data_IF_962843643475
#
_entry.id   IF_962843643475
#
_cell.length_a   1.000
_cell.length_b   1.000
_cell.length_c   1.000
_cell.angle_alpha   90.00
_cell.angle_beta   90.00
_cell.angle_gamma   90.00
#
_symmetry.space_group_name_H-M   'P 1'
#
loop_
_entity.id
_entity.type
_entity.pdbx_description
1 polymer ?
#
# COMPACT_ATOMS: atom_id res chain seq x y z
N UNK A 1 -7.79 32.01 -74.34
CA UNK A 1 -8.31 33.75 -74.66
C UNK A 1 -9.68 33.99 -73.65
N UNK A 2 -9.57 34.99 -72.83
CA UNK A 2 -10.65 35.93 -72.44
C UNK A 2 -12.04 35.67 -71.47
N UNK A 3 -11.91 36.22 -70.23
CA UNK A 3 -13.03 36.35 -69.89
C UNK A 3 -14.28 37.36 -70.04
N UNK A 4 -15.41 36.92 -69.76
CA UNK A 4 -16.32 37.79 -68.67
C UNK A 4 -17.57 37.79 -68.88
N UNK A 5 -18.84 37.48 -67.83
CA UNK A 5 -20.32 38.30 -67.29
C UNK A 5 -21.00 37.56 -67.82
N UNK A 6 -21.97 37.58 -67.22
CA UNK A 6 -22.38 37.71 -65.82
C UNK A 6 -23.72 38.45 -65.73
N UNK A 7 -24.92 37.73 -65.05
CA UNK A 7 -25.99 37.91 -64.62
C UNK A 7 -27.65 37.14 -63.73
N UNK A 8 -27.53 37.41 -62.98
CA UNK A 8 -28.94 36.90 -62.44
C UNK A 8 -29.57 37.65 -61.90
N UNK A 9 -31.08 37.71 -61.65
CA UNK A 9 -31.80 36.72 -60.33
C UNK A 9 -33.52 36.24 -61.50
N UNK A 10 -34.21 35.45 -61.32
CA UNK A 10 -35.24 35.41 -61.19
C UNK A 10 -35.86 33.66 -59.92
N UNK A 11 -36.66 34.20 -58.84
CA UNK A 11 -37.00 33.42 -58.10
C UNK A 11 -38.00 32.25 -58.15
N UNK A 12 -38.39 31.41 -57.79
CA UNK A 12 -39.91 30.59 -57.40
C UNK A 12 -39.59 30.59 -55.83
N UNK A 13 -41.06 29.94 -55.73
CA UNK A 13 -41.59 30.42 -54.50
C UNK A 13 -41.64 28.54 -53.98
N UNK A 14 -41.45 28.98 -51.99
CA UNK A 14 -41.75 27.38 -51.63
C UNK A 14 -43.13 26.71 -51.79
N UNK A 15 -42.86 25.34 -51.32
CA UNK A 15 -44.09 24.69 -50.99
C UNK A 15 -44.07 23.79 -49.40
N UNK A 16 -44.81 23.88 -49.11
CA UNK A 16 -44.48 23.62 -47.19
C UNK A 16 -44.41 22.15 -47.75
N UNK A 17 -43.41 21.86 -46.72
CA UNK A 17 -42.84 20.48 -46.55
C UNK A 17 -43.55 19.79 -45.47
N UNK A 18 -44.29 18.73 -45.29
CA UNK A 18 -44.86 18.16 -44.34
C UNK A 18 -44.35 17.82 -43.09
N UNK A 19 -44.88 17.63 -41.86
CA UNK A 19 -43.58 17.58 -40.78
C UNK A 19 -43.71 15.95 -40.47
N UNK A 20 -42.29 15.82 -40.70
CA UNK A 20 -41.45 14.51 -40.71
C UNK A 20 -41.41 13.94 -39.16
N UNK A 21 -42.61 13.17 -38.62
CA UNK A 21 -42.66 12.48 -37.37
C UNK A 21 -41.15 12.41 -36.54
N UNK A 22 -40.83 13.21 -35.63
CA UNK A 22 -39.95 12.81 -34.68
C UNK A 22 -40.21 11.65 -34.33
N UNK A 23 -39.14 10.98 -34.90
CA UNK A 23 -38.08 9.49 -34.59
C UNK A 23 -37.91 9.52 -32.93
N UNK A 24 -38.59 8.98 -32.05
CA UNK A 24 -38.68 8.76 -30.88
C UNK A 24 -36.95 8.71 -30.40
N UNK A 25 -36.28 9.40 -29.97
CA UNK A 25 -34.78 9.62 -29.58
C UNK A 25 -34.52 8.04 -28.57
N UNK A 26 -34.12 7.35 -29.35
CA UNK A 26 -33.55 5.74 -28.51
C UNK A 26 -33.91 6.49 -27.23
N UNK A 27 -33.67 5.35 -26.39
CA UNK A 27 -33.39 6.08 -24.57
C UNK A 27 -31.61 6.15 -24.56
N UNK A 28 -31.38 7.40 -24.06
CA UNK A 28 -30.15 7.31 -24.27
C UNK A 28 -29.39 6.34 -23.51
N UNK A 29 -28.08 5.68 -24.41
CA UNK A 29 -27.33 4.49 -24.16
C UNK A 29 -26.74 4.68 -22.94
N UNK A 30 -27.79 4.44 -21.81
CA UNK A 30 -27.19 4.64 -20.39
C UNK A 30 -25.31 4.72 -20.16
N UNK A 31 -25.29 5.93 -19.36
CA UNK A 31 -23.63 5.86 -19.53
C UNK A 31 -23.11 4.60 -18.76
N UNK A 32 -22.06 4.46 -19.29
CA UNK A 32 -21.02 3.40 -18.17
C UNK A 32 -21.27 3.54 -17.06
N UNK A 33 -21.79 2.59 -16.11
CA UNK A 33 -22.02 2.55 -14.95
C UNK A 33 -20.16 2.41 -14.40
N UNK A 34 -20.13 3.66 -13.51
CA UNK A 34 -19.04 4.04 -12.63
C UNK A 34 -18.65 3.47 -11.62
N UNK A 35 -18.64 1.74 -11.40
CA UNK A 35 -18.55 0.97 -10.49
C UNK A 35 -17.32 1.86 -9.17
N UNK A 36 -16.39 1.69 -9.48
CA UNK A 36 -15.79 2.70 -8.53
C UNK A 36 -16.14 3.81 -7.95
N UNK A 37 -17.18 4.50 -7.97
CA UNK A 37 -18.37 5.04 -7.52
C UNK A 37 -19.16 4.87 -6.87
N UNK A 38 -19.80 3.31 -7.13
CA UNK A 38 -20.85 2.91 -6.16
C UNK A 38 -20.87 2.58 -5.06
N UNK A 39 -19.75 2.82 -3.86
CA UNK A 39 -19.52 3.03 -2.81
C UNK A 39 -19.06 4.24 -2.47
N UNK A 40 -19.38 4.07 -0.72
CA UNK A 40 -19.38 5.07 0.14
C UNK A 40 -17.78 5.51 0.15
N UNK A 41 -17.08 6.58 -0.27
CA UNK A 41 -15.61 6.40 -0.18
C UNK A 41 -15.26 6.20 1.29
N UNK A 42 -15.76 7.23 2.09
CA UNK A 42 -15.42 7.25 3.50
C UNK A 42 -15.14 6.03 4.18
N UNK A 43 -16.03 4.86 3.72
CA UNK A 43 -16.64 3.33 3.69
C UNK A 43 -15.27 2.47 3.35
N UNK A 44 -14.94 2.78 2.24
CA UNK A 44 -14.64 2.56 1.53
C UNK A 44 -12.55 2.59 1.64
N UNK A 45 -12.47 3.48 2.44
CA UNK A 45 -11.35 4.27 3.13
C UNK A 45 -10.67 3.50 4.34
N UNK A 46 -12.24 3.47 5.27
CA UNK A 46 -12.11 2.89 6.57
C UNK A 46 -11.74 1.21 6.10
N UNK A 47 -12.30 0.68 5.24
CA UNK A 47 -11.99 -0.69 4.86
C UNK A 47 -11.21 -0.90 4.08
N UNK A 48 -10.26 -0.14 2.96
CA UNK A 48 -9.19 -0.23 2.38
C UNK A 48 -8.48 0.80 2.32
N UNK A 49 -8.09 1.41 3.46
CA UNK A 49 -7.10 2.42 3.94
C UNK A 49 -6.00 2.42 2.09
N UNK A 50 -6.09 4.17 2.06
CA UNK A 50 -5.34 4.03 0.60
C UNK A 50 -5.29 3.18 -0.32
N UNK A 51 -6.02 2.59 -0.78
CA UNK A 51 -6.63 2.04 -1.85
C UNK A 51 -5.73 1.97 -3.39
N UNK A 52 -5.09 1.20 -4.08
CA UNK A 52 -4.69 1.26 -5.47
C UNK A 52 -6.44 0.85 -5.77
N UNK A 53 -6.72 1.70 -7.03
CA UNK A 53 -8.04 1.75 -7.60
C UNK A 53 -8.14 1.28 -8.98
N UNK A 54 -8.78 -0.36 -9.58
CA UNK A 54 -8.08 -0.31 -10.27
C UNK A 54 -9.64 -1.10 -11.11
N UNK A 55 -9.79 -0.70 -12.21
CA UNK A 55 -11.49 -0.35 -12.80
C UNK A 55 -11.21 -1.04 -14.52
N UNK A 56 -12.14 -2.52 -14.66
CA UNK A 56 -12.30 -2.64 -15.63
C UNK A 56 -13.24 -3.50 -16.55
N UNK A 57 -14.03 -3.94 -17.61
CA UNK A 57 -15.09 -4.36 -18.14
C UNK A 57 -14.76 -4.78 -19.31
N UNK A 58 -15.92 -5.99 -19.39
CA UNK A 58 -15.81 -6.94 -20.47
C UNK A 58 -17.35 -6.91 -21.04
N UNK A 59 -17.15 -6.36 -22.37
CA UNK A 59 -18.43 -6.36 -22.85
C UNK A 59 -19.17 -7.99 -23.81
N UNK A 60 -19.99 -8.29 -23.51
CA UNK A 60 -20.67 -9.65 -23.99
C UNK A 60 -21.83 -9.66 -24.84
N UNK A 61 -21.85 -8.53 -25.36
CA UNK A 61 -23.19 -7.78 -26.04
C UNK A 61 -23.43 -9.00 -27.49
N UNK A 62 -22.13 -9.53 -27.76
CA UNK A 62 -22.28 -10.51 -29.13
C UNK A 62 -22.60 -11.81 -28.88
N UNK A 63 -22.92 -12.26 -27.27
CA UNK A 63 -22.88 -13.93 -26.87
C UNK A 63 -24.11 -14.34 -27.62
N UNK A 64 -24.36 -15.29 -28.14
CA UNK A 64 -25.84 -16.15 -28.41
C UNK A 64 -26.12 -16.83 -27.44
N UNK A 65 -25.88 -16.70 -26.48
CA UNK A 65 -26.43 -17.77 -25.02
C UNK A 65 -27.11 -16.52 -23.88
N UNK A 66 -26.29 -15.48 -23.85
CA UNK A 66 -26.26 -14.53 -22.80
C UNK A 66 -25.74 -13.30 -23.31
N UNK A 67 -26.41 -12.07 -23.80
CA UNK A 67 -25.95 -10.55 -23.62
C UNK A 67 -25.53 -9.76 -22.30
N UNK A 68 -24.71 -9.77 -21.87
CA UNK A 68 -24.30 -7.99 -20.90
C UNK A 68 -22.99 -7.29 -20.61
N UNK A 69 -23.10 -6.59 -20.07
CA UNK A 69 -21.74 -5.98 -19.92
C UNK A 69 -21.31 -5.91 -18.61
N UNK A 70 -20.25 -6.29 -18.25
CA UNK A 70 -19.47 -6.15 -16.92
C UNK A 70 -18.72 -5.77 -16.14
N UNK A 71 -18.96 -4.45 -15.89
CA UNK A 71 -17.36 -3.94 -14.75
C UNK A 71 -17.36 -4.42 -13.47
N UNK A 72 -15.90 -4.21 -13.27
CA UNK A 72 -15.26 -4.96 -12.28
C UNK A 72 -14.60 -3.57 -11.51
N UNK A 73 -14.73 -3.39 -10.27
CA UNK A 73 -14.00 -2.05 -9.29
C UNK A 73 -13.34 -3.00 -8.28
N UNK A 74 -11.82 -2.58 -8.24
CA UNK A 74 -10.81 -3.16 -7.51
C UNK A 74 -10.49 -2.24 -6.51
N UNK A 75 -10.34 -2.46 -5.02
CA UNK A 75 -9.76 -1.14 -3.76
C UNK A 75 -8.59 -2.61 -3.05
N UNK A 76 -7.08 -1.82 -3.86
CA UNK A 76 -6.48 -2.96 -3.27
C UNK A 76 -5.36 -2.32 -2.32
N UNK A 77 -5.07 -3.05 -1.03
CA UNK A 77 -3.99 -2.37 -0.51
C UNK A 77 -2.97 -3.76 0.53
N UNK A 78 -2.31 -4.10 0.30
CA UNK A 78 -1.62 -5.30 0.45
C UNK A 78 -0.50 -4.98 1.86
N UNK A 79 0.02 -4.11 2.15
CA UNK A 79 0.80 -3.66 2.85
C UNK A 79 0.14 -2.58 3.71
N UNK A 80 -0.53 -2.51 4.11
CA UNK A 80 -1.15 -1.60 5.50
C UNK A 80 -0.28 -1.68 6.71
N UNK A 81 0.83 -1.03 7.05
CA UNK A 81 1.50 -0.60 8.67
C UNK A 81 0.95 -0.72 9.10
N UNK A 82 0.77 -1.70 10.45
CA UNK A 82 -0.39 -1.42 11.45
C UNK A 82 0.14 -2.08 13.07
N UNK A 83 0.13 -1.10 13.82
CA UNK A 83 1.17 -1.60 15.09
C UNK A 83 2.25 -2.57 14.84
N UNK A 84 2.21 -4.66 15.06
CA UNK A 84 3.15 -4.83 15.20
C UNK A 84 2.85 -5.88 14.06
N UNK A 85 2.00 -5.73 13.29
CA UNK A 85 1.05 -6.85 12.09
C UNK A 85 1.17 -5.58 10.51
N UNK A 86 1.66 -6.25 8.91
CA UNK A 86 1.16 -5.83 8.25
C UNK A 86 -0.34 -6.21 7.41
N UNK A 87 -1.16 -5.45 7.50
CA UNK A 87 -2.55 -5.91 6.93
C UNK A 87 -2.69 -5.90 5.34
N UNK A 88 -3.60 -6.37 5.03
CA UNK A 88 -3.89 -6.88 3.68
C UNK A 88 -5.64 -6.88 3.24
N UNK A 89 -5.92 -5.65 2.95
CA UNK A 89 -7.15 -5.48 2.64
C UNK A 89 -7.67 -5.15 1.19
N UNK A 90 -8.93 -5.59 0.65
CA UNK A 90 -9.24 -5.61 -0.62
C UNK A 90 -10.60 -5.93 -0.61
N UNK A 91 -11.16 -4.90 -1.90
CA UNK A 91 -12.49 -4.88 -1.64
C UNK A 91 -12.68 -5.32 -3.31
N UNK A 92 -13.57 -6.39 -3.67
CA UNK A 92 -13.82 -6.35 -5.07
C UNK A 92 -15.18 -6.22 -5.43
N UNK A 93 -15.50 -5.18 -6.65
CA UNK A 93 -17.12 -5.12 -6.44
C UNK A 93 -17.39 -5.40 -8.45
N UNK A 94 -18.24 -6.72 -8.81
CA UNK A 94 -18.62 -6.37 -10.26
C UNK A 94 -20.47 -6.40 -10.52
N UNK A 95 -20.53 -5.56 -11.21
CA UNK A 95 -21.69 -5.36 -11.72
C UNK A 95 -21.94 -5.60 -13.15
N UNK A 96 -22.73 -6.70 -13.49
CA UNK A 96 -22.99 -7.47 -14.63
C UNK A 96 -24.71 -6.74 -14.91
N UNK A 97 -24.68 -5.89 -16.02
CA UNK A 97 -25.89 -5.23 -16.94
C UNK A 97 -26.34 -6.49 -17.81
N UNK A 98 -27.39 -7.02 -17.96
CA UNK A 98 -27.77 -8.16 -19.22
C UNK A 98 -28.83 -7.45 -19.84
N UNK A 99 -28.63 -7.71 -21.09
CA UNK A 99 -29.44 -7.14 -22.62
C UNK A 99 -30.36 -8.33 -22.34
N UNK A 100 -31.38 -8.00 -22.87
CA UNK A 100 -32.36 -9.34 -23.65
C UNK A 100 -32.05 -9.98 -24.75
N UNK A 101 -32.54 -11.43 -24.46
CA UNK A 101 -31.91 -12.05 -25.77
C UNK A 101 -32.95 -13.34 -26.07
N UNK A 102 -33.10 -13.74 -27.31
CA UNK A 102 -34.59 -14.19 -27.85
C UNK A 102 -35.84 -14.27 -26.89
N UNK A 103 -36.25 -15.05 -25.84
CA UNK A 103 -37.30 -14.82 -25.59
C UNK A 103 -36.98 -14.49 -23.91
N UNK A 104 -35.46 -14.01 -23.56
CA UNK A 104 -34.97 -14.28 -21.96
C UNK A 104 -34.98 -12.79 -21.85
N UNK A 105 -35.95 -12.20 -20.96
CA UNK A 105 -35.74 -10.68 -20.53
C UNK A 105 -34.64 -10.42 -19.48
N UNK A 106 -34.09 -9.33 -19.80
CA UNK A 106 -32.97 -8.78 -19.05
C UNK A 106 -33.14 -9.11 -17.83
N UNK A 107 -34.16 -8.79 -16.80
CA UNK A 107 -34.06 -9.06 -15.65
C UNK A 107 -33.91 -10.75 -15.47
N UNK A 108 -34.82 -11.53 -16.55
CA UNK A 108 -34.73 -12.97 -15.76
C UNK A 108 -33.54 -13.37 -15.88
N UNK A 109 -32.58 -12.79 -16.93
CA UNK A 109 -31.26 -13.21 -17.17
C UNK A 109 -30.48 -13.14 -15.57
N UNK A 110 -30.78 -11.66 -15.05
CA UNK A 110 -29.97 -11.60 -13.83
C UNK A 110 -30.59 -12.13 -12.42
N UNK A 111 -32.08 -12.72 -12.52
CA UNK A 111 -32.51 -13.28 -11.60
C UNK A 111 -31.92 -14.80 -11.63
N UNK A 112 -32.09 -15.39 -13.01
CA UNK A 112 -30.76 -16.71 -12.81
C UNK A 112 -29.52 -16.60 -12.93
N UNK A 113 -28.75 -15.75 -13.38
CA UNK A 113 -27.61 -15.45 -12.60
C UNK A 113 -27.78 -15.42 -11.01
N UNK A 114 -28.02 -15.06 -10.11
CA UNK A 114 -28.55 -14.93 -8.53
C UNK A 114 -28.72 -16.31 -8.33
N UNK A 115 -30.17 -16.75 -8.57
CA UNK A 115 -30.66 -17.86 -8.12
C UNK A 115 -29.68 -19.24 -8.45
N UNK A 116 -28.39 -19.05 -9.55
CA UNK A 116 -27.38 -19.78 -9.60
C UNK A 116 -26.49 -19.62 -8.77
N UNK A 117 -26.04 -18.65 -8.25
CA UNK A 117 -24.64 -18.35 -7.72
C UNK A 117 -25.58 -18.43 -6.10
N UNK A 118 -26.97 -18.74 -5.57
CA UNK A 118 -27.34 -18.90 -4.33
C UNK A 118 -27.24 -20.34 -4.36
N UNK A 119 -27.55 -20.88 -5.11
CA UNK A 119 -27.65 -22.57 -5.41
C UNK A 119 -26.29 -23.16 -5.14
N UNK A 120 -25.17 -22.43 -5.44
CA UNK A 120 -23.93 -22.67 -5.49
C UNK A 120 -23.22 -22.37 -4.04
N UNK A 121 -23.94 -21.44 -2.98
CA UNK A 121 -23.61 -21.23 -2.21
C UNK A 121 -24.18 -22.02 -0.57
N UNK A 122 -25.23 -22.47 -1.26
CA UNK A 122 -25.90 -23.25 -0.84
C UNK A 122 -25.50 -25.17 -0.81
N UNK A 123 -24.86 -25.12 -2.03
CA UNK A 123 -24.42 -26.59 -2.41
C UNK A 123 -22.77 -26.30 -1.38
N UNK A 124 -21.76 -24.93 -1.95
CA UNK A 124 -20.55 -25.10 -1.11
C UNK A 124 -20.68 -25.28 0.91
N UNK A 125 -21.84 -24.59 1.33
CA UNK A 125 -22.00 -24.97 2.86
C UNK A 125 -22.17 -26.54 3.49
N UNK A 126 -22.74 -27.25 2.42
CA UNK A 126 -22.68 -28.89 2.41
C UNK A 126 -21.80 -29.82 2.32
N UNK A 127 -20.73 -28.91 1.51
CA UNK A 127 -19.37 -29.68 0.43
C UNK A 127 -18.09 -28.81 1.65
N UNK A 128 -18.43 -28.36 2.66
CA UNK A 128 -17.14 -28.10 3.51
C UNK A 128 -16.15 -29.23 3.97
N UNK A 129 -15.11 -29.00 3.80
CA UNK A 129 -14.07 -30.06 4.20
C UNK A 129 -12.78 -29.03 4.93
N UNK A 130 -11.71 -29.95 5.67
CA UNK A 130 -10.64 -29.44 6.21
C UNK A 130 -9.69 -28.67 5.24
N UNK A 131 -9.67 -28.65 4.09
CA UNK A 131 -9.30 -27.54 3.04
C UNK A 131 -9.69 -26.50 2.65
N UNK A 132 -11.35 -26.31 2.65
CA UNK A 132 -12.27 -25.43 1.98
C UNK A 132 -13.02 -25.20 2.82
N UNK A 133 -13.50 -24.29 3.76
CA UNK A 133 -14.93 -23.98 4.21
C UNK A 133 -15.51 -22.88 3.54
N UNK A 134 -17.12 -23.14 3.13
CA UNK A 134 -17.66 -22.25 3.04
C UNK A 134 -19.38 -22.09 3.92
N UNK A 135 -19.18 -21.00 4.47
CA UNK A 135 -20.19 -20.86 5.36
C UNK A 135 -21.67 -20.89 4.99
N UNK A 136 -22.92 -21.10 6.01
CA UNK A 136 -24.20 -21.40 5.58
C UNK A 136 -24.42 -19.55 4.72
N UNK A 137 -25.61 -19.13 3.60
CA UNK A 137 -25.61 -18.46 3.27
C UNK A 137 -26.14 -17.72 4.19
N UNK A 138 -26.37 -16.78 4.34
CA UNK A 138 -27.63 -15.63 4.89
C UNK A 138 -28.03 -14.80 3.57
N UNK A 139 -29.06 -14.87 3.60
CA UNK A 139 -30.03 -13.97 2.65
C UNK A 139 -30.63 -13.06 3.58
N UNK A 140 -30.43 -11.64 2.21
CA UNK A 140 -31.00 -10.60 2.67
C UNK A 140 -31.89 -9.97 2.07
N UNK A 141 -32.88 -9.99 2.01
CA UNK A 141 -34.63 -9.54 1.63
C UNK A 141 -34.62 -7.94 1.14
N UNK A 142 -33.70 -7.63 1.88
CA UNK A 142 -34.25 -5.88 2.17
C UNK A 142 -33.37 -5.21 0.97
N UNK A 143 -32.15 -6.20 0.42
CA UNK A 143 -31.42 -5.36 -0.17
C UNK A 143 -31.71 -5.40 -1.54
N UNK A 144 -31.45 -4.54 -2.33
CA UNK A 144 -32.40 -5.16 -3.68
C UNK A 144 -33.54 -5.77 -4.13
N UNK A 145 -33.60 -6.48 -5.28
CA UNK A 145 -34.35 -7.01 -4.95
C UNK A 145 -33.92 -8.67 -4.51
N UNK A 146 -32.81 -8.50 -3.30
CA UNK A 146 -32.35 -10.02 -3.03
C UNK A 146 -31.33 -10.07 -3.04
N UNK A 147 -30.62 -9.92 -1.95
CA UNK A 147 -29.44 -10.22 -1.92
C UNK A 147 -28.79 -11.52 -1.13
N UNK A 148 -27.65 -11.91 -1.08
CA UNK A 148 -26.77 -13.26 -0.44
C UNK A 148 -25.37 -13.03 0.12
N UNK A 149 -24.98 -13.42 1.40
CA UNK A 149 -23.50 -13.45 1.63
C UNK A 149 -23.26 -14.56 2.46
N UNK A 150 -21.83 -15.01 1.99
CA UNK A 150 -21.50 -16.22 2.77
C UNK A 150 -19.50 -15.72 2.97
N UNK A 151 -19.25 -16.49 4.20
CA UNK A 151 -17.74 -16.40 4.23
C UNK A 151 -17.29 -17.89 3.70
N UNK A 152 -15.60 -17.44 3.38
CA UNK A 152 -15.35 -18.93 3.10
C UNK A 152 -13.73 -18.51 3.09
N UNK A 153 -13.26 -19.59 3.54
CA UNK A 153 -11.86 -20.01 3.62
C UNK A 153 -10.91 -21.10 3.06
N UNK A 154 -9.87 -21.07 2.05
CA UNK A 154 -9.38 -22.26 1.93
C UNK A 154 -7.84 -22.23 2.81
N UNK A 155 -7.18 -23.18 3.25
CA UNK A 155 -5.98 -23.60 3.24
C UNK A 155 -5.08 -24.83 2.58
N UNK A 156 -4.37 -24.61 2.25
CA UNK A 156 -3.07 -24.94 1.22
C UNK A 156 -1.96 -25.19 2.32
N UNK A 157 -1.62 -26.38 2.68
CA UNK A 157 -0.98 -26.77 3.67
C UNK A 157 -0.22 -25.73 4.68
N UNK A 158 0.57 -25.36 5.29
CA UNK A 158 1.15 -24.50 6.37
C UNK A 158 1.18 -23.02 5.72
N UNK A 159 1.38 -22.96 4.44
CA UNK A 159 2.02 -21.73 3.64
C UNK A 159 0.51 -20.77 2.85
N UNK A 160 -0.38 -21.25 2.97
CA UNK A 160 -1.18 -20.44 2.32
C UNK A 160 -2.66 -20.22 3.07
N UNK A 161 -3.10 -19.32 3.42
CA UNK A 161 -4.26 -18.96 3.92
C UNK A 161 -5.06 -17.72 3.06
N UNK A 162 -6.01 -18.47 2.77
CA UNK A 162 -6.67 -17.37 1.99
C UNK A 162 -8.43 -17.65 2.29
N UNK A 163 -8.88 -16.01 2.76
CA UNK A 163 -10.36 -16.46 3.40
C UNK A 163 -10.69 -15.26 3.10
N UNK A 164 -12.33 -14.84 2.71
CA UNK A 164 -12.85 -13.56 2.70
C UNK A 164 -14.47 -13.93 2.97
N UNK A 165 -15.10 -12.82 2.62
CA UNK A 165 -16.78 -12.42 3.03
C UNK A 165 -16.66 -12.82 0.90
N UNK A 166 -18.16 -12.91 1.14
CA UNK A 166 -18.64 -13.03 -0.77
C UNK A 166 -19.80 -12.83 -0.76
N UNK A 167 -20.57 -12.25 -1.64
CA UNK A 167 -21.82 -12.13 -1.97
C UNK A 167 -22.33 -11.43 -3.36
N UNK A 168 -23.77 -11.77 -3.50
CA UNK A 168 -24.53 -11.68 -4.58
C UNK A 168 -26.24 -10.74 -4.12
N UNK A 169 -26.10 -9.68 -5.09
CA UNK A 169 -27.00 -9.23 -4.88
C UNK A 169 -27.89 -9.44 -6.28
N UNK A 170 -29.10 -8.05 -6.81
CA UNK A 170 -29.83 -8.07 -7.83
C UNK A 170 -30.22 -6.64 -7.71
N UNK A 171 -31.01 -6.16 -8.72
CA UNK A 171 -31.75 -5.30 -9.28
C UNK A 171 -32.31 -4.79 -10.30
N UNK A 172 -33.54 -5.08 -10.68
CA UNK A 172 -34.23 -5.21 -12.60
C UNK A 172 -32.88 -6.59 -12.75
N UNK A 173 -32.63 -5.69 -13.43
CA UNK A 173 -31.64 -6.14 -15.16
C UNK A 173 -30.38 -5.97 -14.74
N UNK A 174 -29.82 -5.94 -13.41
CA UNK A 174 -28.44 -6.08 -13.03
C UNK A 174 -28.14 -7.13 -12.11
N UNK A 175 -27.18 -7.72 -12.21
CA UNK A 175 -26.46 -8.59 -10.99
C UNK A 175 -25.50 -7.73 -10.36
N UNK A 176 -24.99 -8.25 -9.14
CA UNK A 176 -23.81 -7.66 -8.64
C UNK A 176 -23.16 -8.62 -7.60
N UNK A 177 -21.77 -8.39 -7.48
CA UNK A 177 -20.84 -9.19 -6.44
C UNK A 177 -20.27 -8.85 -5.79
N UNK A 178 -19.79 -8.64 -4.46
CA UNK A 178 -19.40 -8.18 -3.54
C UNK A 178 -18.09 -8.81 -3.48
N UNK A 179 -16.90 -9.00 -2.87
CA UNK A 179 -16.47 -9.85 -2.33
C UNK A 179 -15.10 -8.90 -1.13
N UNK A 180 -14.84 -9.09 -0.31
CA UNK A 180 -14.39 -8.42 1.13
C UNK A 180 -13.25 -9.54 1.56
N UNK A 181 -11.90 -9.07 1.34
CA UNK A 181 -11.01 -10.16 1.94
C UNK A 181 -9.75 -9.02 2.96
N UNK A 182 -9.48 -9.65 4.17
CA UNK A 182 -8.71 -8.92 5.14
C UNK A 182 -8.01 -9.77 5.68
N UNK A 183 -6.76 -9.74 5.98
CA UNK A 183 -5.83 -10.73 6.38
C UNK A 183 -5.07 -9.52 7.09
N UNK A 184 -4.07 -9.98 8.43
CA UNK A 184 -2.85 -9.34 8.81
C UNK A 184 -1.67 -10.34 9.03
N UNK A 185 -0.75 -10.13 9.36
CA UNK A 185 0.71 -10.77 9.05
C UNK A 185 1.66 -10.55 10.62
N UNK A 186 2.14 -10.78 11.26
CA UNK A 186 3.17 -10.37 12.54
C UNK A 186 4.51 -10.22 11.45
N UNK A 187 4.82 -8.90 11.00
CA UNK A 187 5.68 -7.78 10.77
C UNK A 187 7.13 -9.00 10.71
N UNK A 188 7.24 -9.14 11.81
CA UNK A 188 9.02 -9.98 12.13
C UNK A 188 8.55 -11.24 12.09
N UNK A 189 7.29 -11.81 11.17
CA UNK A 189 7.79 -13.60 10.48
C UNK A 189 8.00 -13.54 9.84
N UNK A 190 8.70 -14.94 9.24
CA UNK A 190 9.73 -14.92 8.23
C UNK A 190 8.67 -14.83 6.21
N UNK A 191 9.23 -14.07 6.13
CA UNK A 191 8.51 -13.10 4.71
C UNK A 191 8.05 -14.90 4.22
N UNK A 192 8.20 -15.48 3.64
CA UNK A 192 7.67 -17.26 3.85
C UNK A 192 6.20 -17.79 4.34
N UNK A 193 6.70 -17.67 5.82
CA UNK A 193 5.51 -17.99 6.78
C UNK A 193 4.20 -17.60 6.65
N UNK A 194 2.94 -18.60 6.71
CA UNK A 194 1.66 -17.74 7.05
C UNK A 194 1.72 -18.08 8.46
N UNK A 195 2.51 -18.79 9.28
CA UNK A 195 1.90 -19.15 10.58
C UNK A 195 1.23 -18.00 11.68
N UNK A 196 1.99 -16.83 11.24
CA UNK A 196 1.47 -15.95 11.62
C UNK A 196 0.18 -15.09 11.12
N UNK A 197 -0.62 -15.42 9.70
CA UNK A 197 -1.21 -14.98 9.41
C UNK A 197 -3.02 -15.14 10.26
N UNK A 198 -3.54 -13.61 10.57
CA UNK A 198 -4.68 -14.13 10.97
C UNK A 198 -5.94 -13.69 9.87
N UNK A 199 -6.46 -14.24 10.04
CA UNK A 199 -7.52 -14.07 8.56
C UNK A 199 -8.60 -13.09 8.93
N UNK A 200 -9.76 -12.52 8.46
CA UNK A 200 -10.73 -11.95 8.69
C UNK A 200 -11.96 -13.49 9.43
N UNK A 201 -12.39 -12.80 10.27
CA UNK A 201 -13.65 -13.56 10.87
C UNK A 201 -14.51 -13.33 9.99
N UNK A 202 -15.65 -14.69 10.04
CA UNK A 202 -16.66 -14.87 9.76
C UNK A 202 -17.90 -13.87 9.80
N UNK A 203 -18.07 -13.54 10.76
CA UNK A 203 -18.72 -12.52 11.68
C UNK A 203 -18.97 -10.77 11.11
N UNK A 204 -17.40 -10.86 11.00
CA UNK A 204 -16.55 -9.40 10.77
C UNK A 204 -16.97 -9.29 9.06
N UNK A 205 -16.92 -10.68 8.47
CA UNK A 205 -16.83 -10.48 6.88
C UNK A 205 -17.90 -10.35 6.64
N UNK A 206 -18.97 -11.04 6.91
CA UNK A 206 -20.07 -11.13 6.67
C UNK A 206 -20.91 -9.70 6.85
N UNK A 207 -20.61 -8.92 8.20
CA UNK A 207 -21.41 -7.80 8.50
C UNK A 207 -20.23 -6.65 7.17
N UNK A 208 -19.26 -6.48 7.00
CA UNK A 208 -18.81 -5.98 5.68
C UNK A 208 -19.36 -6.07 4.26
N UNK A 209 -19.11 -7.47 4.29
CA UNK A 209 -20.08 -7.68 2.65
C UNK A 209 -21.56 -7.42 2.78
N UNK A 210 -22.42 -7.27 4.10
CA UNK A 210 -23.69 -6.97 3.88
C UNK A 210 -23.73 -5.61 3.85
N UNK A 211 -22.72 -4.75 4.52
CA UNK A 211 -22.68 -3.05 4.40
C UNK A 211 -22.40 -2.72 2.79
N UNK A 212 -21.28 -3.41 2.54
CA UNK A 212 -21.34 -3.07 0.86
C UNK A 212 -21.91 -3.65 -0.26
N UNK A 213 -22.63 -4.58 -0.23
CA UNK A 213 -24.47 -5.03 -0.65
C UNK A 213 -25.47 -3.99 -0.94
N UNK A 214 -25.14 -3.15 0.34
CA UNK A 214 -26.23 -2.48 0.09
C UNK A 214 -26.11 -1.01 -0.24
N UNK A 215 -24.48 -0.90 -0.36
CA UNK A 215 -24.31 0.47 -0.81
C UNK A 215 -24.24 0.17 -2.57
N UNK A 216 -23.58 -1.31 -2.97
CA UNK A 216 -24.20 -1.58 -4.63
C UNK A 216 -25.28 -1.33 -4.97
N UNK A 217 -26.34 -2.16 -4.12
CA UNK A 217 -27.76 -1.59 -4.43
C UNK A 217 -28.41 -0.49 -4.47
N UNK A 218 -27.86 0.34 -3.51
CA UNK A 218 -28.91 2.03 -3.34
C UNK A 218 -28.25 2.38 -4.54
N UNK A 219 -26.76 2.16 -5.01
CA UNK A 219 -26.25 2.95 -6.27
C UNK A 219 -26.66 2.60 -7.61
N UNK A 220 -26.99 0.72 -7.71
CA UNK A 220 -27.63 1.21 -8.82
C UNK A 220 -28.74 1.25 -9.34
N UNK A 221 -29.59 1.15 -7.69
CA UNK A 221 -31.26 1.85 -7.81
C UNK A 221 -31.14 3.53 -8.11
N UNK A 222 -30.21 3.83 -8.33
CA UNK A 222 -30.33 5.31 -8.34
C UNK A 222 -29.73 5.36 -9.75
N UNK A 223 -28.71 4.69 -10.56
CA UNK A 223 -28.40 4.30 -11.95
C UNK A 223 -29.05 4.35 -12.76
N UNK A 224 -29.99 2.82 -12.36
CA UNK A 224 -31.33 2.58 -13.30
C UNK A 224 -32.38 3.57 -13.50
N UNK A 225 -32.71 4.36 -12.53
CA UNK A 225 -33.50 5.50 -12.54
C UNK A 225 -32.87 7.14 -12.61
N UNK A 226 -31.82 6.80 -13.58
CA UNK A 226 -30.86 8.02 -13.77
C UNK A 226 -30.75 9.00 -13.48
N UNK A 227 -30.57 8.94 -11.77
CA UNK A 227 -30.26 9.27 -11.18
C UNK A 227 -28.53 9.84 -10.46
N UNK A 228 -28.07 11.03 -10.25
CA UNK A 228 -27.13 10.84 -9.24
C UNK A 228 -26.75 9.85 -8.46
N UNK A 229 -25.52 9.14 -8.58
CA UNK A 229 -24.70 8.04 -7.83
C UNK A 229 -25.04 8.73 -6.07
N UNK A 230 -25.33 7.66 -4.82
CA UNK A 230 -25.84 8.94 -3.70
C UNK A 230 -24.61 8.93 -2.92
N UNK A 231 -23.18 8.49 -3.36
CA UNK A 231 -21.88 9.08 -2.40
C UNK A 231 -21.42 9.86 -3.76
N UNK A 232 -20.91 10.59 -2.86
CA UNK A 232 -19.91 11.55 -3.34
C UNK A 232 -18.63 11.16 -3.54
N UNK A 233 -17.56 12.23 -4.82
CA UNK A 233 -16.43 11.62 -5.10
C UNK A 233 -15.30 11.43 -4.25
N UNK A 234 -14.23 10.46 -3.60
CA UNK A 234 -13.48 10.70 -2.89
C UNK A 234 -12.17 11.83 -3.44
N UNK A 235 -12.44 12.90 -2.24
CA UNK A 235 -11.08 13.27 -1.77
C UNK A 235 -10.07 13.47 -2.32
N UNK A 236 -9.14 13.69 -3.69
CA UNK A 236 -7.92 13.29 -3.46
C UNK A 236 -6.89 14.07 -2.39
N UNK A 237 -6.02 12.82 -2.47
CA UNK A 237 -5.45 13.58 -0.52
C UNK A 237 -4.31 14.36 -1.59
N UNK A 238 -4.04 15.72 -0.90
CA UNK A 238 -3.31 16.44 -1.25
C UNK A 238 -1.89 16.03 -0.25
N UNK A 239 -0.90 16.56 -1.09
CA UNK A 239 0.60 16.06 -0.65
C UNK A 239 0.56 16.84 0.35
N UNK A 240 1.06 16.48 1.76
CA UNK A 240 1.27 17.15 2.48
C UNK A 240 2.86 17.52 2.69
N UNK A 241 3.19 18.99 2.63
CA UNK A 241 4.97 19.43 2.52
C UNK A 241 5.57 18.14 3.51
N UNK A 242 6.25 17.62 3.61
CA UNK A 242 7.18 17.12 4.53
C UNK A 242 8.07 18.37 5.38
N UNK A 243 8.00 18.54 6.62
CA UNK A 243 9.15 19.59 7.11
C UNK A 243 10.75 19.05 6.99
N UNK A 244 11.00 20.20 6.69
CA UNK A 244 12.31 19.91 6.36
C UNK A 244 13.28 20.41 7.97
N UNK A 245 14.46 19.01 8.20
CA UNK A 245 14.94 19.57 9.16
C UNK A 245 15.56 20.93 9.19
N UNK A 246 15.75 20.99 11.14
CA UNK A 246 15.86 23.11 11.37
C UNK A 246 17.37 22.17 11.87
N UNK A 247 18.43 23.13 11.30
CA UNK A 247 19.52 23.05 12.26
C UNK A 247 19.96 23.68 13.64
N UNK A 248 19.77 22.72 14.77
CA UNK A 248 20.30 22.69 16.09
C UNK A 248 21.39 22.87 16.41
N UNK A 249 21.87 23.71 17.66
CA UNK A 249 22.98 23.27 18.73
C UNK A 249 23.53 21.74 19.20
N UNK A 250 24.20 21.19 19.35
CA UNK A 250 24.28 20.30 19.54
C UNK A 250 23.77 19.63 20.82
N UNK A 251 22.94 19.14 21.20
CA UNK A 251 22.23 18.13 22.05
C UNK A 251 22.84 17.91 23.27
N UNK A 252 22.59 17.74 24.44
CA UNK A 252 23.39 17.29 25.49
C UNK A 252 23.94 15.91 25.48
N UNK A 253 22.91 15.33 24.84
CA UNK A 253 23.23 13.75 24.80
C UNK A 253 24.50 13.62 23.92
N UNK A 254 24.71 14.30 22.59
CA UNK A 254 25.96 14.24 21.55
C UNK A 254 26.69 14.85 22.02
N UNK A 255 26.92 16.22 22.47
CA UNK A 255 27.95 17.03 23.49
C UNK A 255 28.66 16.00 24.57
N UNK A 256 28.15 15.01 25.01
CA UNK A 256 28.45 13.85 26.07
C UNK A 256 29.37 12.74 25.34
N UNK A 257 29.09 12.57 24.04
CA UNK A 257 29.45 11.87 23.34
C UNK A 257 30.97 12.45 22.07
N UNK A 258 30.97 13.68 22.71
CA UNK A 258 32.28 14.43 21.70
C UNK A 258 33.42 13.71 21.39
N UNK A 259 33.83 13.07 22.65
CA UNK A 259 35.01 12.59 22.94
C UNK A 259 35.20 11.22 22.18
N UNK A 260 34.22 10.26 22.76
CA UNK A 260 34.66 9.75 21.72
C UNK A 260 33.82 9.43 20.02
N UNK A 261 33.18 10.36 19.95
CA UNK A 261 33.24 10.56 18.58
C UNK A 261 34.36 11.46 17.96
N UNK A 262 35.10 12.16 18.34
CA UNK A 262 36.66 12.51 18.16
C UNK A 262 37.69 11.64 17.93
N UNK A 263 37.63 10.15 18.56
CA UNK A 263 37.97 9.35 18.33
C UNK A 263 37.97 7.97 17.07
N UNK A 264 36.48 8.20 17.37
CA UNK A 264 36.06 7.74 15.48
C UNK A 264 36.06 8.45 14.06
N UNK A 265 35.89 9.81 14.59
CA UNK A 265 35.50 10.78 13.51
C UNK A 265 36.76 11.82 14.07
N UNK A 266 38.09 11.93 13.90
CA UNK A 266 38.51 12.74 13.93
C UNK A 266 38.79 14.35 13.43
N UNK A 267 38.96 15.38 13.88
CA UNK A 267 39.09 16.79 12.77
C UNK A 267 37.29 17.28 12.78
N UNK A 268 36.25 16.95 13.10
CA UNK A 268 35.10 17.36 13.21
C UNK A 268 34.36 17.75 14.29
N UNK A 269 33.83 19.17 14.56
CA UNK A 269 32.78 19.92 15.89
C UNK A 269 31.48 18.68 15.61
N UNK A 270 31.37 18.25 14.72
CA UNK A 270 29.64 17.25 14.29
C UNK A 270 28.59 18.89 14.13
N UNK A 271 27.63 18.23 13.98
CA UNK A 271 26.32 18.77 13.14
C UNK A 271 24.73 17.73 14.13
N UNK A 272 23.98 19.19 14.33
CA UNK A 272 22.78 18.44 14.64
C UNK A 272 21.86 19.29 14.38
N UNK A 273 20.53 18.49 13.72
CA UNK A 273 19.15 18.38 13.05
C UNK A 273 18.07 18.14 14.05
N UNK A 274 17.04 18.64 14.13
CA UNK A 274 15.53 18.43 14.25
C UNK A 274 15.04 18.99 13.13
N UNK A 275 14.08 17.18 13.07
CA UNK A 275 12.40 17.09 12.47
C UNK A 275 11.76 16.31 13.35
N UNK A 276 10.59 16.18 12.20
CA UNK A 276 9.28 15.50 12.74
C UNK A 276 9.69 14.39 11.53
N UNK A 277 9.09 12.67 12.16
CA UNK A 277 8.81 12.16 11.60
C UNK A 277 7.69 11.07 11.66
N UNK A 278 6.77 11.33 11.17
CA UNK A 278 5.23 10.71 11.46
C UNK A 278 4.79 11.38 13.28
N UNK A 279 5.06 10.77 13.99
CA UNK A 279 4.41 10.75 15.87
C UNK A 279 5.68 11.44 16.51
N UNK A 280 6.55 11.10 16.02
CA UNK A 280 8.11 11.52 16.75
C UNK A 280 9.16 12.68 16.64
N UNK A 281 9.57 12.80 17.37
CA UNK A 281 10.51 13.77 17.33
C UNK A 281 11.87 13.29 17.12
N UNK A 282 12.48 13.79 16.12
CA UNK A 282 13.92 12.68 15.46
C UNK A 282 14.42 14.23 16.01
N UNK A 283 15.50 13.50 16.65
CA UNK A 283 16.93 14.84 16.88
C UNK A 283 18.46 13.61 16.34
N UNK A 284 19.22 14.59 15.44
CA UNK A 284 20.13 13.86 14.59
C UNK A 284 21.14 14.05 14.90
N UNK A 285 22.46 13.97 14.98
CA UNK A 285 23.70 14.08 14.95
C UNK A 285 24.69 13.37 14.02
N UNK A 286 25.46 14.42 13.81
CA UNK A 286 26.65 13.63 12.51
C UNK A 286 28.10 14.20 12.62
N UNK A 287 29.23 13.42 12.40
CA UNK A 287 30.57 13.54 12.54
C UNK A 287 30.78 13.11 11.04
N UNK A 288 31.28 13.76 10.44
CA UNK A 288 31.92 13.63 9.61
C UNK A 288 33.13 14.11 8.92
N UNK A 289 34.00 13.37 8.53
CA UNK A 289 35.59 13.61 8.08
C UNK A 289 36.01 12.85 6.74
N UNK A 290 35.69 13.95 5.22
CA UNK A 290 35.99 13.37 3.99
C UNK A 290 37.16 13.06 3.66
N UNK A 291 38.36 12.95 4.72
CA UNK A 291 39.57 13.58 3.85
C UNK A 291 40.54 13.37 4.79
N UNK A 292 40.47 12.99 5.86
CA UNK A 292 41.41 12.57 6.77
C UNK A 292 42.74 11.65 6.04
N UNK A 293 43.90 12.52 6.83
CA UNK A 293 45.03 12.41 5.88
C UNK A 293 45.44 10.64 6.89
N UNK A 294 46.01 9.84 6.03
CA UNK A 294 46.41 8.43 6.19
C UNK A 294 48.46 8.18 6.20
N UNK A 295 48.88 9.27 5.47
CA UNK A 295 50.02 8.74 4.39
C UNK A 295 50.13 8.36 3.51
N UNK A 296 51.24 8.27 2.85
CA UNK A 296 51.44 7.78 1.64
C UNK A 296 50.16 7.91 0.42
N UNK A 297 49.76 9.08 -0.10
CA UNK A 297 49.01 9.51 -0.59
C UNK A 297 47.45 9.16 -0.60
N UNK A 298 47.26 8.34 1.02
CA UNK A 298 45.60 8.05 1.42
C UNK A 298 45.03 9.08 1.60
N UNK A 299 43.58 9.06 1.87
CA UNK A 299 42.92 9.87 2.63
C UNK A 299 41.53 8.54 3.45
N UNK A 300 41.27 8.98 4.50
CA UNK A 300 40.33 8.59 5.26
C UNK A 300 38.67 9.34 5.10
N UNK A 301 38.18 8.24 4.71
CA UNK A 301 36.48 8.57 4.84
C UNK A 301 35.79 8.39 6.00
N UNK A 302 35.48 8.93 7.31
CA UNK A 302 34.63 8.49 8.16
C UNK A 302 33.30 9.21 8.67
N UNK A 303 32.93 8.37 8.54
CA UNK A 303 31.15 9.01 9.45
C UNK A 303 30.54 8.23 10.48
N UNK A 304 29.98 9.18 11.58
CA UNK A 304 28.97 8.60 12.89
C UNK A 304 27.74 9.49 12.17
N UNK A 305 27.32 9.12 12.49
CA UNK A 305 25.80 9.20 12.42
C UNK A 305 25.07 8.69 13.59
N UNK A 306 24.13 9.54 14.09
CA UNK A 306 22.34 9.07 15.60
C UNK A 306 21.36 9.65 14.52
N UNK A 307 20.63 8.80 15.46
CA UNK A 307 19.32 10.22 15.31
C UNK A 307 18.28 8.89 16.15
N UNK A 308 17.83 10.00 16.96
CA UNK A 308 17.19 9.87 18.09
C UNK A 308 15.78 10.47 17.86
N UNK A 309 14.80 8.86 17.74
CA UNK A 309 13.61 8.92 17.70
C UNK A 309 13.07 8.99 18.89
N UNK A 310 12.08 10.10 19.60
CA UNK A 310 11.24 10.45 20.97
C UNK A 310 9.81 10.39 20.29
N UNK A 311 9.04 9.30 20.91
CA UNK A 311 7.46 8.80 21.15
C UNK A 311 6.68 9.28 22.18
N UNK A 312 5.47 9.89 21.91
CA UNK A 312 4.85 10.02 22.80
C UNK A 312 4.70 9.24 23.91
N UNK A 313 4.76 8.01 23.72
CA UNK A 313 4.58 6.53 24.61
C UNK A 313 5.96 5.89 24.13
N UNK A 314 5.98 4.48 24.73
CA UNK A 314 6.42 3.48 24.44
C UNK A 314 6.20 2.50 23.55
N UNK A 315 4.95 2.51 23.56
CA UNK A 315 4.31 0.91 22.61
C UNK A 315 4.52 1.77 20.87
N UNK A 316 4.36 3.38 20.87
CA UNK A 316 4.44 3.71 19.56
C UNK A 316 6.29 3.81 19.39
N UNK A 317 6.62 3.97 20.27
CA UNK A 317 8.57 3.27 20.01
C UNK A 317 8.91 2.15 19.94
N UNK A 318 7.85 1.07 20.65
CA UNK A 318 8.04 0.03 20.19
C UNK A 318 7.86 -0.59 18.49
N UNK A 319 6.68 -0.03 18.29
CA UNK A 319 6.21 -0.24 16.69
C UNK A 319 7.15 0.22 15.98
N UNK A 320 7.88 1.41 16.46
CA UNK A 320 8.66 1.77 15.12
C UNK A 320 10.28 0.82 15.36
N UNK A 321 10.23 0.38 16.07
CA UNK A 321 11.53 -0.21 16.50
C UNK A 321 11.25 -1.76 15.36
N UNK A 322 10.15 -2.38 15.58
CA UNK A 322 9.10 -3.44 14.48
C UNK A 322 9.36 -2.96 13.55
N UNK A 323 8.90 -2.17 13.10
CA UNK A 323 8.86 -1.73 11.62
C UNK A 323 10.28 -1.37 11.27
N UNK A 324 11.64 -0.94 11.62
CA UNK A 324 12.49 -1.19 10.90
C UNK A 324 13.49 -2.26 10.94
N UNK A 325 12.97 -3.19 12.04
CA UNK A 325 13.33 -4.61 12.07
C UNK A 325 12.63 -5.26 10.61
N UNK A 326 11.54 -5.03 10.63
CA UNK A 326 11.10 -5.79 9.46
C UNK A 326 10.96 -5.61 8.23
N UNK A 327 11.83 -4.09 8.03
CA UNK A 327 12.28 -3.50 6.78
C UNK A 327 14.07 -4.34 6.48
N UNK A 328 14.88 -4.16 8.17
CA UNK A 328 15.80 -4.75 7.72
C UNK A 328 16.10 -6.27 6.96
N UNK A 329 15.27 -7.12 7.81
CA UNK A 329 14.94 -8.42 7.14
C UNK A 329 15.12 -8.65 5.64
N UNK A 330 13.80 -7.61 5.24
CA UNK A 330 13.74 -8.04 4.05
C UNK A 330 15.06 -8.03 3.02
N UNK A 331 15.66 -7.29 3.41
CA UNK A 331 17.26 -7.20 2.82
C UNK A 331 18.29 -8.20 3.62
N UNK A 332 17.87 -8.36 4.37
CA UNK A 332 19.05 -9.48 5.29
C UNK A 332 19.60 -10.90 4.18
N UNK A 333 21.07 -10.84 4.60
CA UNK A 333 21.40 -11.75 3.35
C UNK A 333 21.99 -11.72 1.62
N UNK A 334 21.08 -9.83 1.57
CA UNK A 334 20.87 -10.01 0.15
C UNK A 334 22.27 -9.08 -0.36
N UNK A 335 22.06 -9.15 -1.39
CA UNK A 335 22.63 -7.81 -2.49
C UNK A 335 22.26 -7.45 -3.76
N UNK A 336 22.03 -5.70 -4.02
CA UNK A 336 20.76 -5.33 -4.63
C UNK A 336 22.05 -4.17 -5.22
N UNK A 337 21.95 -3.76 -6.34
CA UNK A 337 22.48 -2.44 -6.87
C UNK A 337 23.74 -2.52 -6.41
N UNK A 338 24.86 -3.13 -6.04
CA UNK A 338 26.34 -3.02 -5.16
C UNK A 338 26.05 -2.87 -3.74
N UNK A 339 25.36 -3.31 -3.46
CA UNK A 339 25.21 -2.69 -1.80
C UNK A 339 25.22 -4.28 -1.46
N UNK A 340 25.60 -4.70 0.07
CA UNK A 340 25.41 -6.16 0.41
C UNK A 340 25.42 -5.90 1.39
N UNK A 341 24.07 -6.52 1.99
CA UNK A 341 23.49 -6.68 3.27
C UNK A 341 23.87 -7.29 4.55
N UNK A 342 24.30 -7.71 5.18
CA UNK A 342 24.66 -9.01 6.45
C UNK A 342 23.58 -9.44 7.08
N UNK A 343 23.50 -10.63 8.02
CA UNK A 343 22.57 -10.84 8.21
C UNK A 343 22.23 -9.60 9.69
N UNK A 344 20.94 -10.22 10.04
CA UNK A 344 20.33 -9.22 10.98
C UNK A 344 20.36 -9.73 12.51
N UNK A 345 21.25 -9.01 13.14
CA UNK A 345 21.79 -9.68 14.72
C UNK A 345 20.94 -9.23 15.79
N UNK A 346 20.60 -9.95 16.69
CA UNK A 346 20.09 -9.85 17.51
C UNK A 346 20.67 -9.22 18.63
N UNK A 347 20.98 -7.92 19.29
CA UNK A 347 21.98 -7.17 20.16
C UNK A 347 21.65 -7.37 21.62
N UNK A 348 22.17 -8.11 22.16
CA UNK A 348 22.24 -7.66 23.82
C UNK A 348 22.85 -7.02 24.65
N UNK A 349 22.22 -6.39 25.87
CA UNK A 349 22.73 -5.27 26.68
C UNK A 349 22.77 -3.79 26.13
N UNK A 350 21.61 -3.42 25.22
CA UNK A 350 21.40 -2.21 24.44
C UNK A 350 19.86 -1.98 24.97
N UNK A 351 19.84 -0.88 25.73
CA UNK A 351 18.12 -0.85 25.94
C UNK A 351 17.47 -2.43 26.74
N UNK A 352 16.51 -2.27 26.10
CA UNK A 352 14.94 -2.94 26.17
C UNK A 352 15.13 -3.82 24.72
N UNK A 353 15.29 -3.52 23.93
CA UNK A 353 15.45 -4.32 22.44
C UNK A 353 16.30 -3.93 21.73
N UNK A 354 17.00 -4.71 20.81
CA UNK A 354 18.17 -3.88 19.78
C UNK A 354 18.09 -4.78 19.38
N UNK A 355 18.83 -4.36 17.48
CA UNK A 355 19.36 -5.00 16.68
C UNK A 355 20.57 -4.46 15.84
N UNK A 356 21.12 -5.25 14.94
CA UNK A 356 22.31 -4.47 14.12
C UNK A 356 22.49 -5.52 12.97
N UNK A 357 23.37 -4.43 11.71
CA UNK A 357 23.15 -5.48 10.08
C UNK A 357 24.64 -4.57 10.31
N UNK A 358 25.17 -5.43 9.23
CA UNK A 358 26.48 -4.86 8.66
C UNK A 358 25.89 -4.43 6.87
N UNK A 359 26.50 -3.58 6.36
CA UNK A 359 26.35 -3.20 5.40
C UNK A 359 27.20 -2.69 4.46
N UNK A 360 27.90 -3.52 3.07
CA UNK A 360 29.07 -3.02 2.29
C UNK A 360 28.37 -2.44 1.38
N UNK A 361 28.83 -1.51 0.70
CA UNK A 361 28.27 -0.34 -0.29
C UNK A 361 29.24 -0.31 -0.99
N UNK A 362 29.39 -0.73 -2.17
CA UNK A 362 30.16 0.02 -3.76
C UNK A 362 29.35 0.16 -4.51
N UNK A 363 29.24 1.46 -4.83
CA UNK A 363 28.16 1.90 -5.61
C UNK A 363 28.68 3.09 -6.27
N UNK A 364 28.31 3.90 -7.19
CA UNK A 364 28.60 5.12 -7.79
C UNK A 364 28.33 6.04 -6.91
N UNK A 365 27.52 6.02 -5.58
CA UNK A 365 27.41 7.16 -4.72
C UNK A 365 28.80 7.28 -3.73
N UNK A 366 29.07 6.17 -3.94
CA UNK A 366 30.33 5.98 -2.66
C UNK A 366 30.63 4.38 -2.56
N UNK A 367 31.82 3.77 -2.09
CA UNK A 367 32.24 3.07 -1.71
C UNK A 367 32.55 3.22 0.31
N UNK A 368 31.82 2.01 0.80
CA UNK A 368 32.53 1.93 2.26
C UNK A 368 31.63 0.40 2.71
N UNK A 369 32.31 0.29 4.13
CA UNK A 369 31.69 -0.88 4.93
C UNK A 369 30.87 -0.06 6.29
N UNK A 370 30.07 -0.27 6.58
CA UNK A 370 29.14 0.40 8.39
C UNK A 370 28.42 -0.80 8.38
N UNK A 371 28.18 -0.40 9.91
CA UNK A 371 27.49 -0.93 10.88
C UNK A 371 26.31 0.20 11.22
N UNK A 372 24.98 -0.80 11.29
CA UNK A 372 23.61 0.50 11.82
C UNK A 372 23.26 -0.56 13.14
N UNK A 373 23.12 0.21 14.20
CA UNK A 373 22.07 -0.41 14.95
C UNK A 373 21.03 0.16 15.05
N UNK A 374 20.23 -0.43 16.00
CA UNK A 374 18.80 0.54 16.50
C UNK A 374 18.41 -0.19 17.72
N UNK A 375 18.41 0.75 18.66
CA UNK A 375 18.23 0.41 20.34
C UNK A 375 16.89 0.94 21.00
N UNK A 376 15.47 0.23 21.29
CA UNK A 376 14.89 0.80 21.85
C UNK A 376 14.97 0.91 23.28
N UNK A 377 14.55 2.50 24.05
CA UNK A 377 14.71 2.44 25.57
C UNK A 377 13.43 3.24 25.84
N UNK A 378 12.80 2.13 26.43
CA UNK A 378 11.59 3.86 26.57
C UNK A 378 10.28 3.76 25.49
N UNK A 379 10.02 5.56 25.54
CA UNK A 379 9.52 6.15 24.64
C UNK A 379 10.49 6.31 23.31
N UNK A 380 11.76 6.20 23.62
CA UNK A 380 13.03 6.60 22.30
C UNK A 380 13.71 4.80 21.45
N UNK A 381 13.84 5.53 20.10
CA UNK A 381 14.53 4.79 19.83
C UNK A 381 15.58 5.37 18.98
N UNK A 382 16.87 4.57 19.57
CA UNK A 382 18.50 5.34 18.45
C UNK A 382 18.60 4.24 17.30
N UNK A 383 18.76 5.17 16.13
CA UNK A 383 19.57 4.45 15.25
C UNK A 383 21.29 5.34 15.24
N UNK A 384 22.05 4.17 15.48
CA UNK A 384 23.84 4.30 14.92
C UNK A 384 24.34 3.54 14.09
N UNK A 385 24.90 4.82 13.07
CA UNK A 385 25.52 4.23 12.20
C UNK A 385 27.00 4.51 12.12
N UNK A 386 27.88 3.72 12.05
CA UNK A 386 29.80 4.03 11.71
C UNK A 386 29.93 3.21 10.78
N UNK A 387 30.92 4.05 9.75
CA UNK A 387 31.46 3.40 8.73
C UNK A 387 32.06 4.27 7.64
N UNK A 388 33.08 3.62 6.96
CA UNK A 388 33.75 4.28 6.03
C UNK A 388 34.50 3.92 5.22
N UNK A 389 35.69 4.61 4.61
CA UNK A 389 36.45 3.38 3.27
C UNK A 389 37.94 4.90 3.42
N UNK A 390 39.25 4.10 2.62
CA UNK A 390 40.23 4.27 3.06
C UNK A 390 40.56 4.91 1.53
N UNK A 391 40.97 5.77 0.38
CA UNK A 391 40.96 5.96 -0.65
C UNK A 391 42.46 6.80 -1.35
N UNK A 392 42.93 6.72 -2.32
CA UNK A 392 43.65 7.79 -3.19
C UNK A 392 43.16 9.01 -2.40
N UNK A 393 44.48 10.05 -2.18
CA UNK A 393 44.03 11.42 -2.24
C UNK A 393 43.87 12.47 -3.20
N UNK A 394 42.37 13.18 -3.37
CA UNK A 394 41.95 13.40 -5.17
C UNK A 394 41.03 13.08 -5.42
N UNK A 395 41.34 11.83 -5.25
CA UNK A 395 39.83 10.53 -5.75
C UNK A 395 38.60 10.58 -4.80
N UNK A 396 37.07 10.59 -5.50
CA UNK A 396 36.30 10.85 -4.88
C UNK A 396 35.67 9.30 -4.22
N UNK A 397 34.38 9.85 -2.77
CA UNK A 397 34.23 8.94 -2.22
C UNK A 397 33.60 7.68 -2.87
N UNK A 398 33.37 7.36 -4.16
CA UNK A 398 33.08 6.45 -4.80
C UNK A 398 33.86 5.81 -5.81
N UNK A 399 35.63 5.96 -5.31
CA UNK A 399 36.94 5.75 -6.00
C UNK A 399 36.66 4.02 -6.26
N UNK A 400 36.12 3.15 -7.52
CA UNK A 400 36.81 1.96 -7.44
C UNK A 400 37.66 1.05 -6.70
N UNK A 401 38.85 1.72 -6.11
CA UNK A 401 39.84 1.40 -5.67
C UNK A 401 40.27 1.57 -4.16
N UNK A 402 38.55 1.75 -3.86
CA UNK A 402 38.53 2.51 -2.12
C UNK A 402 38.79 1.11 -1.21
N UNK A 403 39.46 1.23 -0.41
CA UNK A 403 39.47 0.26 0.80
C UNK A 403 38.74 0.55 2.06
N UNK A 404 37.47 -0.81 1.77
CA UNK A 404 36.65 -0.46 2.73
C UNK A 404 37.05 -0.34 4.69
N UNK A 405 36.40 0.09 5.27
CA UNK A 405 36.35 0.03 6.56
C UNK A 405 36.30 -1.58 6.90
N UNK A 406 37.47 -2.06 8.41
CA UNK A 406 37.78 -3.46 8.57
C UNK A 406 35.92 -3.33 9.13
N UNK A 407 35.55 -4.81 8.99
CA UNK A 407 33.66 -4.89 8.83
C UNK A 407 34.00 -4.66 11.33
N UNK A 408 35.07 -5.20 11.82
CA UNK A 408 35.26 -5.14 13.30
C UNK A 408 35.29 -3.95 13.75
N UNK A 409 36.07 -3.09 13.22
CA UNK A 409 36.28 -1.67 13.52
C UNK A 409 34.84 -0.58 13.32
N UNK A 410 34.07 -1.24 12.59
CA UNK A 410 32.82 -0.83 12.34
C UNK A 410 31.83 -1.11 13.07
N UNK A 411 31.58 -2.56 13.08
CA UNK A 411 30.85 -2.65 14.58
C UNK A 411 31.27 -2.43 16.10
N UNK A 412 32.78 -2.38 16.05
CA UNK A 412 32.70 -2.13 17.73
C UNK A 412 32.66 -0.61 18.02
N UNK A 413 32.36 0.48 16.81
CA UNK A 413 32.42 1.54 16.63
C UNK A 413 31.13 2.41 17.42
N UNK A 414 30.22 1.30 15.97
CA UNK A 414 28.81 1.59 16.13
C UNK A 414 28.18 1.17 17.92
N UNK A 415 28.64 0.05 17.98
CA UNK A 415 28.06 -0.45 19.68
C UNK A 415 28.60 0.33 20.51
N UNK A 416 29.82 1.15 20.84
CA UNK A 416 30.51 1.68 21.37
C UNK A 416 30.05 3.32 21.78
N UNK A 417 29.63 3.62 20.71
CA UNK A 417 28.54 5.27 20.52
C UNK A 417 27.01 4.80 21.12
N UNK A 418 26.25 3.39 20.61
CA UNK A 418 24.80 2.93 20.78
C UNK A 418 25.23 2.98 22.53
N UNK A 419 26.19 2.50 23.15
CA UNK A 419 26.37 2.09 24.53
C UNK A 419 26.00 3.69 25.04
N UNK A 420 27.00 4.17 24.67
CA UNK A 420 27.86 5.91 25.42
C UNK A 420 26.20 6.90 25.54
N UNK A 421 25.85 6.26 24.04
CA UNK A 421 24.17 7.06 24.10
C UNK A 421 22.73 6.60 24.98
N UNK A 422 23.11 5.55 25.25
CA UNK A 422 21.52 5.06 25.75
C UNK A 422 22.27 5.72 27.37
N UNK A 423 23.38 5.03 27.75
CA UNK A 423 23.27 5.78 28.77
C UNK A 423 23.81 7.33 29.34
N UNK A 424 23.44 8.14 28.13
CA UNK A 424 22.98 9.48 28.16
C UNK A 424 21.80 10.27 28.16
N UNK A 425 20.99 8.98 27.65
CA UNK A 425 19.41 9.81 27.51
C UNK A 425 18.99 9.25 29.33
#
# INVERSE_FOLDING_TARGET
>A
MTVRQGSTPSRPVATPARPVASSATAPPQAAAADVCAMLDPAEAERLVPRAEINSSSNDNRGGTLVSYVRWTCEWVNRNISYKDVTRRREITVNVSRFDALGTTTAEEAARVQYNGELSQYKYGATHSDKEHYYSKPREFREIGNGAVARYQWTREGKEYWYSFGEGAGRVGDVYFQVKFEASQKKKEADFLSAESTQSITEENALREVKGLLAQVAKSVTAWRAGQPLPYHARPKPSPSPSPSPTRIPLPKACVNLKSLAAGLVPATEGAAARSKEGNSIVTQCQWWNDALPLGGGKVRWRNLRIAVHTFWDAESARYYLVDERSKTKFTESSRIGGIRWGKVEKLSGFGQDAFGQAIRQRTDTAQSNRYEIYALDGKTVVWVLFGGSDRPEKTPINAAGSELMDPKEAAAGARSVAKALLDAL
#
